data_IF_353868344944
#
_entry.id   IF_353868344944
#
_cell.length_a   1.000
_cell.length_b   1.000
_cell.length_c   1.000
_cell.angle_alpha   90.00
_cell.angle_beta   90.00
_cell.angle_gamma   90.00
#
_symmetry.space_group_name_H-M   'P 1'
#
loop_
_entity.id
_entity.type
_entity.pdbx_description
1 polymer ?
#
# COMPACT_ATOMS: atom_id res chain seq x y z
N UNK A 1 25.48 -6.52 -6.24
CA UNK A 1 25.64 -5.07 -6.72
C UNK A 1 24.15 -4.38 -5.86
N UNK A 2 24.91 -3.49 -5.10
CA UNK A 2 24.01 -2.17 -4.29
C UNK A 2 23.00 -1.54 -4.88
N UNK A 3 21.54 -1.73 -4.53
CA UNK A 3 21.11 -0.93 -5.11
C UNK A 3 21.34 0.98 -5.47
N UNK A 4 20.97 0.82 -6.97
CA UNK A 4 21.17 2.57 -6.97
C UNK A 4 19.90 3.90 -6.72
N UNK A 5 18.89 2.83 -7.35
CA UNK A 5 17.62 3.40 -6.56
C UNK A 5 17.01 2.68 -6.16
N UNK A 6 16.53 3.49 -4.79
CA UNK A 6 16.01 2.69 -3.36
C UNK A 6 14.52 3.84 -3.51
N UNK A 7 13.26 2.69 -3.51
CA UNK A 7 11.79 3.71 -3.70
C UNK A 7 10.89 3.44 -2.15
N UNK A 8 10.64 4.16 -1.48
CA UNK A 8 10.48 4.33 -0.37
C UNK A 8 8.65 4.71 -0.28
N UNK A 9 8.02 3.56 -0.29
CA UNK A 9 6.06 3.77 -0.46
C UNK A 9 5.25 3.49 0.68
N UNK A 10 4.63 4.83 0.61
CA UNK A 10 3.81 4.67 2.25
C UNK A 10 2.43 4.23 1.70
N UNK A 11 1.65 3.76 2.04
CA UNK A 11 0.54 2.71 1.35
C UNK A 11 -0.29 2.07 2.52
N UNK A 12 -1.83 2.61 2.54
CA UNK A 12 -2.58 1.73 3.12
C UNK A 12 -3.75 0.51 2.18
N UNK A 13 -3.72 -0.37 2.95
CA UNK A 13 -4.20 -1.84 2.35
C UNK A 13 -5.81 -1.61 1.84
N UNK A 14 -6.31 -0.84 2.35
CA UNK A 14 -8.08 -0.42 2.26
C UNK A 14 -7.79 0.44 0.78
N UNK A 15 -6.59 1.09 0.62
CA UNK A 15 -6.61 2.26 -0.37
C UNK A 15 -6.70 1.96 -1.57
N UNK A 16 -7.41 2.02 -2.56
CA UNK A 16 -7.97 2.08 -4.07
C UNK A 16 -6.77 2.79 -4.92
N UNK A 17 -6.51 3.71 -4.41
CA UNK A 17 -5.08 4.19 -5.52
C UNK A 17 -3.82 3.42 -5.17
N UNK A 18 -3.43 3.19 -4.01
CA UNK A 18 -2.27 2.20 -3.66
C UNK A 18 -2.22 1.30 -4.49
N UNK A 19 -3.28 0.58 -4.82
CA UNK A 19 -3.23 -0.73 -5.81
C UNK A 19 -2.95 0.10 -7.18
N UNK A 20 -3.07 0.51 -7.64
CA UNK A 20 -3.24 1.50 -9.00
C UNK A 20 -1.77 1.78 -9.35
N UNK A 21 -1.45 2.55 -7.71
CA UNK A 21 -0.02 3.60 -8.09
C UNK A 21 0.81 2.40 -7.82
N UNK A 22 0.81 1.08 -7.36
CA UNK A 22 1.66 -0.17 -7.22
C UNK A 22 1.93 -0.78 -8.35
N UNK A 23 0.64 -1.06 -9.33
CA UNK A 23 0.98 -1.50 -10.63
C UNK A 23 1.27 -0.39 -11.75
N UNK A 24 1.29 0.96 -11.64
CA UNK A 24 2.00 1.89 -12.27
C UNK A 24 3.50 1.94 -12.00
N UNK A 25 4.04 1.83 -10.64
CA UNK A 25 4.97 1.55 -10.68
C UNK A 25 5.90 0.37 -10.74
N UNK A 26 5.37 -0.61 -10.94
CA UNK A 26 5.68 -1.67 -11.33
C UNK A 26 5.61 -1.84 -12.74
N UNK A 27 5.00 -1.27 -13.62
CA UNK A 27 5.11 -1.08 -15.37
C UNK A 27 6.10 -0.39 -15.26
N UNK A 28 6.57 0.81 -14.37
CA UNK A 28 7.69 1.54 -14.56
C UNK A 28 9.23 1.44 -14.65
N UNK A 29 9.25 0.48 -13.18
CA UNK A 29 10.43 -0.63 -13.08
C UNK A 29 10.63 -1.77 -14.14
N UNK A 30 9.51 -2.50 -14.73
CA UNK A 30 9.70 -3.39 -16.08
C UNK A 30 10.36 -2.50 -17.28
N UNK A 31 10.27 -1.45 -17.39
CA UNK A 31 10.63 -0.67 -18.11
C UNK A 31 12.05 0.12 -18.06
N UNK A 32 12.28 0.10 -16.81
CA UNK A 32 13.29 1.06 -17.13
C UNK A 32 14.60 -0.25 -16.99
N UNK A 33 15.72 0.33 -17.80
CA UNK A 33 16.83 -0.28 -18.06
C UNK A 33 17.93 -1.12 -17.43
N UNK A 34 17.56 -0.15 -16.15
CA UNK A 34 18.29 -1.16 -14.70
C UNK A 34 17.51 -1.39 -13.29
N UNK A 35 16.25 -1.92 -13.94
CA UNK A 35 15.33 -2.55 -13.04
C UNK A 35 16.10 -3.55 -12.08
N UNK A 36 16.95 -4.10 -12.40
CA UNK A 36 17.87 -5.18 -11.14
C UNK A 36 18.75 -4.05 -10.10
N UNK A 37 18.39 -2.73 -10.35
CA UNK A 37 19.76 -2.09 -9.24
C UNK A 37 18.28 -1.18 -8.32
N UNK A 38 17.04 -1.76 -8.84
CA UNK A 38 15.97 -0.75 -7.78
C UNK A 38 15.17 -1.92 -6.70
N UNK A 39 15.55 -1.35 -5.59
CA UNK A 39 14.95 -1.35 -4.76
C UNK A 39 13.61 -0.98 -4.05
N UNK A 40 12.36 -1.74 -3.83
CA UNK A 40 11.53 -0.95 -3.64
C UNK A 40 11.04 -1.50 -1.51
N UNK A 41 10.69 -0.59 -0.90
CA UNK A 41 10.30 -0.94 0.62
C UNK A 41 8.85 -0.03 0.57
N UNK A 42 8.42 -1.29 1.28
CA UNK A 42 7.12 -0.66 1.55
C UNK A 42 6.74 0.11 3.36
N UNK A 43 6.28 1.02 3.29
CA UNK A 43 5.58 1.21 4.61
C UNK A 43 3.94 1.66 4.57
N UNK A 44 4.22 1.29 6.07
CA UNK A 44 2.84 1.64 6.62
C UNK A 44 1.92 3.24 6.83
N UNK A 45 1.32 3.11 5.84
CA UNK A 45 0.30 4.49 6.26
C UNK A 45 -1.24 4.42 6.48
N UNK A 46 -2.04 5.15 7.77
CA UNK A 46 -2.98 4.61 8.31
C UNK A 46 -3.76 5.41 7.44
N UNK A 47 -5.17 5.84 6.76
CA UNK A 47 -5.94 6.90 6.44
C UNK A 47 -6.74 7.09 7.26
N UNK A 48 -7.58 6.19 8.16
CA UNK A 48 -7.92 6.39 9.76
C UNK A 48 -7.51 5.51 10.54
N UNK A 49 -6.52 6.25 11.51
CA UNK A 49 -6.14 5.40 12.54
C UNK A 49 -7.20 5.32 13.52
N UNK A 50 -8.52 5.97 13.45
CA UNK A 50 -9.45 6.19 14.76
C UNK A 50 -10.45 4.89 14.49
N UNK A 51 -10.22 4.74 13.14
CA UNK A 51 -11.29 3.87 12.97
C UNK A 51 -11.37 2.40 14.10
N UNK A 52 -12.53 2.12 14.76
CA UNK A 52 -12.27 0.95 15.81
C UNK A 52 -12.22 -0.27 15.43
N UNK A 53 -11.54 -1.13 15.73
CA UNK A 53 -11.46 -2.60 16.24
C UNK A 53 -12.16 -3.21 15.59
N UNK A 54 -12.14 -4.15 14.87
CA UNK A 54 -13.83 -4.95 14.56
C UNK A 54 -15.04 -4.39 13.93
N UNK A 55 -14.87 -3.12 14.26
CA UNK A 55 -15.94 -2.70 13.45
C UNK A 55 -15.63 -2.34 11.95
N UNK A 56 -17.41 -3.10 11.33
CA UNK A 56 -17.02 -3.09 9.87
C UNK A 56 -18.16 -2.36 9.30
N UNK A 57 -17.78 -1.15 8.53
CA UNK A 57 -18.93 -0.47 7.50
C UNK A 57 -19.05 -0.58 6.12
N UNK A 58 -20.15 -0.86 5.42
CA UNK A 58 -19.27 -0.83 3.94
C UNK A 58 -19.32 0.83 3.45
N UNK A 59 -18.22 0.10 2.23
CA UNK A 59 -17.51 1.29 1.86
C UNK A 59 -18.57 2.45 1.50
N UNK A 60 -19.25 1.71 0.84
CA UNK A 60 -20.16 3.25 0.27
C UNK A 60 -20.80 4.00 1.20
N UNK A 61 -21.61 3.40 2.62
CA UNK A 61 -22.04 4.26 3.96
C UNK A 61 -20.92 5.38 4.22
N UNK A 62 -19.61 4.34 4.56
CA UNK A 62 -18.11 5.31 4.97
C UNK A 62 -17.46 6.59 4.10
N UNK A 63 -18.12 6.28 2.72
CA UNK A 63 -17.65 7.24 1.98
C UNK A 63 -18.93 8.32 2.18
N UNK A 64 -20.44 7.66 1.51
CA UNK A 64 -21.09 8.73 1.67
C UNK A 64 -21.25 9.40 3.01
N UNK A 65 -21.17 8.86 4.34
CA UNK A 65 -20.63 10.19 5.38
C UNK A 65 -19.46 10.68 5.52
N UNK A 66 -18.37 10.74 4.81
CA UNK A 66 -17.81 11.26 4.76
C UNK A 66 -17.40 12.18 3.51
N UNK A 67 -18.11 11.92 2.49
CA UNK A 67 -18.02 13.25 1.50
C UNK A 67 -19.45 13.91 1.59
N UNK A 68 -20.13 13.82 2.64
CA UNK A 68 -21.17 14.35 2.39
C UNK A 68 -22.28 14.52 1.07
N UNK A 69 -22.35 12.74 0.43
CA UNK A 69 -22.77 12.92 -1.06
C UNK A 69 -23.72 11.86 -0.64
N UNK A 70 -24.68 12.11 -2.11
CA UNK A 70 -25.81 10.58 -2.40
C UNK A 70 -25.12 9.27 -2.36
N UNK A 71 -25.84 8.09 -2.27
CA UNK A 71 -25.07 7.02 -2.68
C UNK A 71 -24.78 6.74 -4.03
N UNK A 72 -25.62 7.93 -5.33
CA UNK A 72 -25.08 7.76 -6.18
C UNK A 72 -23.86 8.28 -6.45
N UNK A 73 -23.84 9.19 -5.91
CA UNK A 73 -22.42 10.21 -6.35
C UNK A 73 -21.50 9.29 -6.02
N UNK A 74 -21.41 8.68 -4.41
CA UNK A 74 -20.57 8.00 -4.35
C UNK A 74 -20.30 6.34 -5.17
N UNK A 75 -21.10 5.95 -5.80
CA UNK A 75 -21.31 4.93 -6.91
C UNK A 75 -20.65 4.93 -7.93
N UNK A 76 -21.00 6.40 -8.36
CA UNK A 76 -20.47 6.99 -9.62
C UNK A 76 -18.80 7.21 -9.47
N UNK A 77 -18.21 7.99 -8.36
CA UNK A 77 -16.88 8.17 -8.05
C UNK A 77 -16.33 6.30 -7.58
N UNK A 78 -16.85 5.37 -7.28
CA UNK A 78 -15.91 4.57 -7.16
C UNK A 78 -15.70 3.85 -8.41
N UNK A 79 -17.04 3.75 -9.07
CA UNK A 79 -17.30 3.10 -11.12
C UNK A 79 -15.87 3.79 -11.45
N UNK A 80 -15.80 4.65 -11.65
CA UNK A 80 -14.30 5.65 -12.04
C UNK A 80 -13.47 4.44 -11.31
N UNK A 81 -12.92 5.07 -10.10
CA UNK A 81 -11.91 4.42 -9.63
C UNK A 81 -11.90 2.97 -9.94
N UNK A 82 -12.94 1.98 -10.24
CA UNK A 82 -12.74 0.84 -10.65
C UNK A 82 -12.51 1.13 -12.13
N UNK A 83 -12.72 1.91 -12.87
CA UNK A 83 -12.24 1.81 -14.52
C UNK A 83 -10.94 1.85 -14.73
N UNK A 84 -10.64 2.61 -13.86
CA UNK A 84 -8.65 3.03 -13.89
C UNK A 84 -7.80 1.94 -13.33
N UNK A 85 -8.74 1.16 -12.47
CA UNK A 85 -8.01 0.22 -11.73
C UNK A 85 -7.93 -1.32 -12.90
N UNK A 86 -9.30 -1.18 -13.41
CA UNK A 86 -9.19 -2.32 -14.46
C UNK A 86 -8.19 -1.97 -15.72
N UNK A 87 -8.11 -0.82 -16.01
CA UNK A 87 -6.71 -0.93 -17.00
C UNK A 87 -5.44 -0.81 -16.55
N UNK A 88 -5.32 -1.31 -15.12
CA UNK A 88 -4.30 -1.85 -14.54
C UNK A 88 -3.82 -3.47 -14.30
N UNK A 89 -5.11 -3.49 -14.98
CA UNK A 89 -5.13 -5.06 -14.63
C UNK A 89 -6.15 -5.83 -13.53
N UNK A 90 -6.97 -4.49 -12.39
CA UNK A 90 -7.41 -5.09 -11.16
C UNK A 90 -8.75 -4.99 -11.37
N UNK A 91 -9.20 -5.68 -10.90
CA UNK A 91 -10.81 -6.12 -11.04
C UNK A 91 -11.25 -5.41 -9.46
N UNK A 92 -11.50 -4.64 -8.88
CA UNK A 92 -11.98 -4.08 -7.55
C UNK A 92 -13.69 -4.33 -7.23
N UNK A 93 -13.86 -4.87 -6.07
CA UNK A 93 -14.88 -5.41 -5.46
C UNK A 93 -15.57 -4.45 -4.63
N UNK A 94 -16.25 -3.55 -5.23
CA UNK A 94 -17.12 -2.26 -3.92
C UNK A 94 -17.92 -2.47 -3.29
N UNK A 95 -19.02 -3.27 -4.09
CA UNK A 95 -19.73 -4.49 -3.58
C UNK A 95 -19.68 -4.86 -2.34
N UNK A 96 -18.62 -5.33 -2.17
CA UNK A 96 -17.90 -6.67 -1.08
C UNK A 96 -17.26 -5.47 0.07
N UNK A 97 -16.26 -4.42 -0.28
CA UNK A 97 -15.38 -3.73 0.19
C UNK A 97 -16.11 -3.31 1.70
N UNK A 98 -15.46 -3.29 2.95
CA UNK A 98 -15.95 -2.80 4.03
C UNK A 98 -14.69 -1.97 4.37
N UNK A 99 -14.98 -1.11 5.14
CA UNK A 99 -14.16 0.27 6.00
C UNK A 99 -13.82 -0.33 7.08
N UNK A 100 -12.76 -0.44 7.65
CA UNK A 100 -11.45 -1.83 8.43
C UNK A 100 -10.93 -0.57 9.56
N UNK A 101 -10.31 -1.39 10.13
CA UNK A 101 -8.82 -0.62 11.06
C UNK A 101 -7.77 -1.46 10.72
N UNK A 102 -6.81 -0.71 9.76
CA UNK A 102 -6.04 -1.55 9.08
C UNK A 102 -4.38 -1.49 9.91
N UNK A 103 -4.09 -1.05 11.06
CA UNK A 103 -2.77 -1.27 12.04
C UNK A 103 -2.72 -3.01 12.39
N UNK A 104 -3.37 -3.86 12.60
CA UNK A 104 -3.17 -5.06 12.60
C UNK A 104 -2.32 -6.06 11.01
N UNK A 105 -3.28 -5.44 10.11
CA UNK A 105 -2.34 -5.66 8.64
C UNK A 105 -1.09 -5.17 8.44
N UNK A 106 -0.94 -3.82 8.63
CA UNK A 106 0.53 -2.96 9.07
C UNK A 106 1.37 -3.53 9.96
N UNK A 107 0.91 -4.15 10.76
CA UNK A 107 1.80 -4.79 11.62
C UNK A 107 2.29 -6.55 11.20
N UNK A 108 1.63 -6.72 10.39
CA UNK A 108 1.77 -8.03 9.48
C UNK A 108 2.94 -7.94 8.53
N UNK A 109 2.54 -6.45 8.25
CA UNK A 109 3.59 -5.88 6.87
C UNK A 109 4.94 -6.03 7.16
N UNK A 110 4.94 -5.41 8.26
CA UNK A 110 6.38 -5.02 9.10
C UNK A 110 7.24 -6.14 9.59
N UNK A 111 6.15 -7.27 10.01
CA UNK A 111 6.69 -9.01 9.97
C UNK A 111 7.22 -9.04 8.87
N UNK A 112 6.43 -9.09 7.77
CA UNK A 112 6.53 -9.59 6.19
C UNK A 112 8.12 -9.15 5.46
N UNK A 113 8.23 -7.91 6.31
CA UNK A 113 9.68 -7.18 5.91
C UNK A 113 10.88 -7.85 6.35
N UNK A 114 11.26 -8.14 7.94
CA UNK A 114 12.41 -8.44 8.27
C UNK A 114 11.81 -10.06 7.65
N UNK A 115 11.28 -10.83 7.04
CA UNK A 115 11.20 -11.72 6.22
C UNK A 115 11.93 -11.74 5.00
N UNK A 116 12.25 -10.07 4.39
CA UNK A 116 12.18 -9.92 3.05
C UNK A 116 10.79 -10.33 2.13
N UNK A 117 9.87 -10.46 2.34
CA UNK A 117 8.02 -10.29 2.33
C UNK A 117 7.35 -9.04 2.37
N UNK A 118 7.97 -7.97 2.31
CA UNK A 118 6.93 -7.13 2.47
C UNK A 118 6.12 -6.58 1.15
N UNK A 119 6.77 -6.92 -0.26
CA UNK A 119 5.96 -6.91 -1.29
C UNK A 119 5.09 -7.65 -1.76
N UNK A 120 5.31 -9.18 -1.26
CA UNK A 120 4.27 -9.71 -1.53
C UNK A 120 2.98 -9.84 -0.39
N UNK A 121 3.52 -9.73 0.61
CA UNK A 121 2.13 -9.28 1.72
C UNK A 121 1.76 -7.87 1.15
N UNK A 122 2.30 -7.47 1.04
CA UNK A 122 1.28 -5.39 0.60
C UNK A 122 0.65 -6.28 -0.18
N UNK A 123 1.31 -6.91 -2.01
CA UNK A 123 0.45 -7.37 -2.90
C UNK A 123 -0.81 -8.13 -2.35
N UNK A 124 -0.65 -9.29 -1.16
CA UNK A 124 -1.81 -10.68 -0.83
C UNK A 124 -2.60 -9.28 0.19
N UNK A 125 -2.58 -8.40 1.03
CA UNK A 125 -3.47 -7.51 1.77
C UNK A 125 -4.64 -6.52 0.71
N UNK A 126 -3.72 -6.32 -0.24
CA UNK A 126 -4.30 -5.58 -0.88
C UNK A 126 -5.39 -6.02 -2.18
N UNK A 127 -4.98 -7.37 -2.41
CA UNK A 127 -5.85 -8.03 -3.29
C UNK A 127 -7.14 -8.81 -2.73
N UNK A 128 -6.82 -8.75 -1.30
CA UNK A 128 -7.57 -9.78 -0.46
C UNK A 128 -8.92 -8.52 -0.31
N UNK A 129 -8.71 -7.15 0.40
CA UNK A 129 -9.22 -6.54 0.61
C UNK A 129 -10.17 -5.85 -0.87
N UNK A 130 -9.55 -5.18 -1.31
CA UNK A 130 -10.15 -4.92 -2.85
C UNK A 130 -10.68 -5.57 -3.86
N UNK A 131 -10.39 -6.63 -4.14
CA UNK A 131 -10.61 -7.73 -5.04
C UNK A 131 -11.12 -8.60 -4.67
N UNK A 132 -10.63 -9.37 -3.52
CA UNK A 132 -12.08 -10.77 -2.87
C UNK A 132 -12.72 -10.36 -1.58
N UNK A 133 -13.44 -9.07 -1.27
CA UNK A 133 -13.63 -8.31 -0.61
C UNK A 133 -13.55 -9.43 0.52
N UNK A 134 -12.50 -9.39 1.43
CA UNK A 134 -11.87 -9.97 2.63
C UNK A 134 -11.36 -8.90 3.81
N UNK A 135 -11.84 -9.18 4.95
CA UNK A 135 -11.77 -8.50 6.00
C UNK A 135 -10.21 -8.67 6.91
N UNK A 136 -9.50 -7.34 6.35
CA UNK A 136 -8.27 -7.20 6.69
C UNK A 136 -7.88 -6.84 8.12
N UNK A 137 -8.74 -6.62 9.17
CA UNK A 137 -8.92 -6.50 10.21
C UNK A 137 -9.23 -8.00 11.36
N UNK A 138 -9.70 -8.80 10.69
CA UNK A 138 -10.33 -10.08 11.14
C UNK A 138 -8.37 -11.12 11.38
N UNK A 139 -8.30 -11.50 12.62
CA UNK A 139 -7.71 -12.68 13.09
C UNK A 139 -7.54 -13.20 12.32
N UNK A 140 -8.27 -14.46 12.11
CA UNK A 140 -7.95 -15.52 11.08
C UNK A 140 -7.39 -15.56 9.62
N UNK A 141 -8.12 -14.15 9.18
CA UNK A 141 -7.96 -13.93 8.12
C UNK A 141 -6.41 -13.40 7.78
N UNK A 142 -5.64 -12.65 8.83
CA UNK A 142 -4.38 -12.49 8.70
C UNK A 142 -3.83 -13.55 8.78
N UNK A 143 -3.56 -14.50 9.57
CA UNK A 143 -3.17 -15.39 9.60
C UNK A 143 -3.01 -16.24 8.40
N UNK A 144 -4.48 -16.59 7.96
CA UNK A 144 -4.31 -17.20 6.63
C UNK A 144 -3.25 -17.12 5.77
N UNK A 145 -3.42 -15.39 5.22
CA UNK A 145 -2.78 -14.64 4.11
C UNK A 145 -1.18 -14.07 4.59
N UNK A 146 -1.11 -13.77 6.06
CA UNK A 146 0.23 -14.37 5.88
C UNK A 146 1.40 -15.58 5.92
N UNK A 147 0.77 -16.76 6.14
CA UNK A 147 1.34 -18.33 5.87
C UNK A 147 1.15 -18.58 4.47
N UNK A 148 0.17 -17.90 3.33
CA UNK A 148 0.11 -17.99 2.24
C UNK A 148 0.92 -17.60 1.49
N UNK A 149 1.37 -16.07 2.18
CA UNK A 149 2.81 -15.77 1.24
C UNK A 149 4.25 -16.06 1.82
N UNK A 150 3.89 -17.19 2.90
CA UNK A 150 5.28 -17.92 3.75
C UNK A 150 5.83 -17.16 4.70
N UNK A 151 5.39 -16.61 5.33
CA UNK A 151 5.34 -16.34 7.38
C UNK A 151 5.16 -17.46 7.78
N UNK A 152 5.93 -17.72 8.53
CA UNK A 152 5.65 -18.98 9.58
C UNK A 152 4.67 -18.35 10.85
N UNK A 153 3.53 -19.48 10.76
CA UNK A 153 1.94 -19.56 11.21
C UNK A 153 2.51 -18.98 12.46
N UNK A 154 3.45 -19.29 13.55
CA UNK A 154 3.57 -18.96 14.93
C UNK A 154 3.69 -17.44 15.15
N UNK A 155 4.68 -17.25 14.32
CA UNK A 155 4.91 -15.59 14.22
C UNK A 155 4.37 -14.73 13.79
N UNK A 156 3.15 -15.00 12.86
CA UNK A 156 1.92 -14.20 12.30
C UNK A 156 0.94 -14.33 13.78
N UNK A 157 0.72 -15.45 14.14
CA UNK A 157 -0.10 -15.51 15.41
C UNK A 157 0.00 -14.68 16.90
N UNK A 158 1.06 -14.64 16.68
CA UNK A 158 1.86 -14.14 17.60
C UNK A 158 1.85 -11.95 17.57
N UNK A 159 1.80 -11.96 15.99
CA UNK A 159 1.97 -10.77 15.52
C UNK A 159 0.56 -9.98 15.91
N UNK A 160 -0.49 -10.76 15.40
CA UNK A 160 -2.01 -10.76 15.23
C UNK A 160 -2.68 -10.74 16.78
N UNK A 161 -2.45 -11.75 17.74
CA UNK A 161 -2.37 -11.72 19.19
C UNK A 161 -1.90 -10.61 19.42
N UNK A 162 -1.36 -9.80 19.63
CA UNK A 162 -0.26 -9.26 20.70
C UNK A 162 -0.31 -7.62 20.15
N UNK A 163 0.83 -7.11 19.93
CA UNK A 163 0.64 -5.31 19.57
C UNK A 163 2.31 -5.64 19.15
N UNK A 164 3.20 -6.22 19.12
CA UNK A 164 4.37 -6.17 18.46
C UNK A 164 4.24 -5.17 17.03
N UNK A 165 5.44 -4.75 16.74
CA UNK A 165 5.19 -3.42 15.43
C UNK A 165 4.41 -2.25 15.38
N UNK A 166 3.69 -2.31 16.83
CA UNK A 166 2.63 -0.89 16.63
C UNK A 166 3.92 0.24 16.73
N UNK A 167 4.62 0.21 17.38
CA UNK A 167 6.01 1.22 17.37
C UNK A 167 5.87 1.73 15.97
N UNK A 168 6.39 0.55 15.29
CA UNK A 168 7.40 0.83 13.52
C UNK A 168 6.09 1.16 12.96
N UNK A 169 4.61 0.70 12.63
CA UNK A 169 3.25 1.60 11.67
C UNK A 169 3.29 2.87 12.34
N UNK A 170 3.78 3.40 13.32
CA UNK A 170 3.53 4.75 13.98
C UNK A 170 4.40 5.38 13.02
N UNK A 171 5.71 4.99 13.52
CA UNK A 171 7.31 5.32 12.82
C UNK A 171 6.90 5.71 11.26
N UNK A 172 6.89 4.89 10.63
CA UNK A 172 6.20 5.12 9.48
C UNK A 172 5.11 6.10 8.75
N UNK A 173 4.04 6.23 9.93
CA UNK A 173 3.10 7.24 9.79
C UNK A 173 3.76 8.63 10.11
N UNK A 174 4.77 8.82 10.95
CA UNK A 174 5.48 10.16 10.85
C UNK A 174 6.30 10.55 10.11
N UNK A 175 7.02 9.53 10.08
CA UNK A 175 7.68 10.08 8.78
C UNK A 175 7.58 10.22 7.22
N UNK A 176 6.02 9.78 6.92
CA UNK A 176 5.10 9.90 5.78
C UNK A 176 5.05 11.49 6.10
N UNK A 177 4.59 12.03 7.46
CA UNK A 177 4.37 13.28 7.82
C UNK A 177 5.13 14.19 7.35
N UNK A 178 6.51 13.53 8.01
CA UNK A 178 7.52 14.84 8.30
C UNK A 178 7.87 14.91 6.60
N UNK A 179 7.83 14.07 5.79
CA UNK A 179 8.04 14.15 4.13
C UNK A 179 6.98 14.57 3.22
N UNK A 180 5.97 15.24 4.54
CA UNK A 180 4.95 16.12 2.98
C UNK A 180 3.98 15.12 2.54
N UNK A 181 4.13 14.35 3.17
CA UNK A 181 2.56 12.96 2.42
C UNK A 181 1.48 13.83 3.42
N UNK A 182 0.52 14.22 2.53
CA UNK A 182 -0.81 14.52 2.64
C UNK A 182 -1.55 13.45 2.19
N UNK A 183 -1.58 11.99 2.29
CA UNK A 183 -2.35 10.94 1.88
C UNK A 183 -1.60 10.19 1.00
N UNK A 184 -2.00 8.84 0.49
CA UNK A 184 -1.27 7.93 0.05
C UNK A 184 -2.07 7.51 -0.68
N UNK A 185 -1.17 6.62 -2.14
CA UNK A 185 0.27 6.37 -2.20
C UNK A 185 1.06 7.54 -1.81
N UNK A 186 2.26 7.33 -1.30
CA UNK A 186 3.13 8.22 -1.62
C UNK A 186 4.42 7.55 -1.69
N UNK A 187 5.02 7.96 -2.37
CA UNK A 187 6.63 7.57 -2.78
C UNK A 187 7.78 8.43 -2.58
N UNK A 188 8.99 8.15 -2.20
CA UNK A 188 10.52 8.82 -2.19
C UNK A 188 11.31 8.19 -2.66
N UNK A 189 11.87 7.97 -3.82
CA UNK A 189 13.18 7.87 -4.38
C UNK A 189 14.76 8.56 -4.06
N UNK A 190 15.28 7.86 -3.25
CA UNK A 190 16.64 7.99 -2.79
C UNK A 190 16.73 9.45 -1.78
N UNK A 191 15.63 9.51 -1.16
CA UNK A 191 15.30 10.19 0.28
C UNK A 191 15.27 11.77 -0.71
N UNK A 192 15.05 12.40 -1.98
CA UNK A 192 15.35 13.13 -2.80
C UNK A 192 13.91 13.53 -3.44
N UNK A 193 13.47 12.44 -4.31
CA UNK A 193 12.42 12.85 -5.27
C UNK A 193 10.68 12.17 -4.59
N UNK A 194 10.17 13.31 -4.31
CA UNK A 194 8.84 12.59 -3.63
C UNK A 194 7.41 12.57 -5.49
N UNK A 195 7.12 11.72 -5.15
CA UNK A 195 5.71 11.68 -6.28
C UNK A 195 4.32 10.86 -5.27
N UNK A 196 3.93 12.16 -5.29
CA UNK A 196 2.66 12.02 -4.61
C UNK A 196 1.11 11.38 -5.58
N UNK A 197 0.25 10.48 -5.03
CA UNK A 197 -0.57 10.06 -5.75
C UNK A 197 -0.16 8.60 -6.39
N UNK A 198 -0.90 7.86 -7.39
CA UNK A 198 -1.13 6.97 -8.08
C UNK A 198 -0.93 7.77 -9.64
N UNK A 199 0.30 8.15 -9.85
CA UNK A 199 1.03 8.66 -11.07
C UNK A 199 0.95 8.07 -12.21
N UNK A 200 0.88 8.35 -13.45
CA UNK A 200 1.24 7.80 -14.41
C UNK A 200 2.67 6.73 -14.45
N UNK A 201 2.41 5.68 -15.48
CA UNK A 201 3.81 4.86 -15.47
C UNK A 201 4.85 5.61 -16.04
N UNK A 202 4.78 6.97 -17.06
CA UNK A 202 5.59 7.42 -17.39
C UNK A 202 6.93 8.35 -16.83
N UNK A 203 5.57 8.87 -15.93
CA UNK A 203 6.06 9.84 -14.50
C UNK A 203 7.35 8.67 -13.81
N UNK A 204 6.62 7.85 -13.05
CA UNK A 204 7.62 7.07 -12.65
C UNK A 204 9.26 6.57 -13.01
N UNK A 205 9.15 6.80 -14.61
CA UNK A 205 9.92 5.83 -15.18
C UNK A 205 10.96 7.37 -15.70
N UNK A 206 10.20 8.63 -15.55
CA UNK A 206 10.94 9.68 -15.59
C UNK A 206 11.91 9.63 -14.68
N UNK A 207 11.00 9.29 -12.75
CA UNK A 207 11.86 9.63 -11.77
C UNK A 207 12.70 9.19 -11.59
N UNK A 208 12.35 7.94 -11.96
CA UNK A 208 13.61 6.59 -11.85
C UNK A 208 14.88 6.93 -12.61
N UNK A 209 14.96 7.50 -13.41
CA UNK A 209 15.92 8.44 -14.19
C UNK A 209 16.36 8.92 -14.14
N UNK A 210 15.92 10.10 -13.45
CA UNK A 210 16.84 11.03 -12.78
C UNK A 210 17.25 10.65 -11.46
N UNK A 211 16.78 9.64 -10.23
CA UNK A 211 17.13 9.18 -9.15
C UNK A 211 18.42 8.44 -9.70
N UNK A 212 18.92 7.27 -10.41
CA UNK A 212 19.60 6.65 -11.08
C UNK A 212 21.05 7.48 -11.33
N UNK A 213 20.45 8.78 -12.19
CA UNK A 213 21.60 9.41 -12.90
C UNK A 213 22.67 10.01 -11.63
N UNK A 214 21.57 10.77 -11.02
CA UNK A 214 22.60 11.50 -9.90
C UNK A 214 22.73 10.67 -8.43
N UNK A 215 22.63 9.71 -8.55
CA UNK A 215 23.39 8.77 -7.80
C UNK A 215 24.23 8.06 -8.60
N UNK A 216 24.67 7.89 -9.69
CA UNK A 216 25.55 8.05 -10.41
C UNK A 216 26.59 8.86 -10.42
N UNK A 217 26.07 10.33 -10.36
CA UNK A 217 27.01 11.25 -10.54
C UNK A 217 27.48 11.43 -8.84
N UNK A 218 27.23 11.07 -7.75
CA UNK A 218 27.69 11.25 -6.69
C UNK A 218 28.71 10.33 -6.30
N UNK A 219 28.37 9.02 -6.67
CA UNK A 219 29.65 8.10 -6.60
C UNK A 219 30.87 8.10 -7.56
N UNK A 220 31.40 9.53 -8.26
CA UNK A 220 32.36 10.02 -8.97
C UNK A 220 33.33 10.80 -8.62
#
# INVERSE_FOLDING_TARGET
>A
MSAQVRIDVWSDVVCPWCYIGKRRLETAVGRFEHADQVQVRWHSFQLDPSHPKGVREPVYDMLAKKIGGSAAQVRQMTGQVAELAAAEGLTYDFDRAVSVNTLDAHRLGQLAAEHGLDGPMHERLLRAHLIEGETVDDPDTLVRLGTEVGLPDEEVRRVVGGDAYTGEVAADVREARRLGAGGVPFFVLNDTWGVSGAQPADLFLSALQQAYTAAGAAAR
#
